data_IF_071691875035
#
_entry.id   IF_071691875035
#
_cell.length_a   1.000
_cell.length_b   1.000
_cell.length_c   1.000
_cell.angle_alpha   90.00
_cell.angle_beta   90.00
_cell.angle_gamma   90.00
#
_symmetry.space_group_name_H-M   'P 1'
#
loop_
_entity.id
_entity.type
_entity.pdbx_description
1 polymer ?
#
# COMPACT_ATOMS: atom_id res chain seq x y z
N UNK A 1 -8.67 -8.90 13.82
CA UNK A 1 -6.90 -7.77 14.06
C UNK A 1 -7.19 -7.24 13.01
N UNK A 2 -6.86 -5.93 12.35
CA UNK A 2 -6.52 -4.59 11.63
C UNK A 2 -5.14 -4.27 11.80
N UNK A 3 -4.31 -3.96 10.96
CA UNK A 3 -3.24 -2.91 10.87
C UNK A 3 -3.39 -2.38 10.02
N UNK A 4 -2.99 -1.03 10.29
CA UNK A 4 -2.71 0.71 9.37
C UNK A 4 -1.63 1.07 9.50
N UNK A 5 -1.01 1.15 7.47
CA UNK A 5 0.14 2.32 8.35
C UNK A 5 0.30 2.80 6.88
N UNK A 6 0.95 4.30 7.29
CA UNK A 6 1.61 5.10 6.29
C UNK A 6 2.88 4.63 6.25
N UNK A 7 3.00 4.09 4.97
CA UNK A 7 4.04 3.82 4.56
C UNK A 7 5.56 4.84 3.89
N UNK A 8 4.97 6.66 3.82
CA UNK A 8 5.52 7.21 3.10
C UNK A 8 5.43 8.50 4.32
N UNK A 9 6.18 9.22 4.34
CA UNK A 9 6.09 10.45 5.52
C UNK A 9 4.75 11.80 5.16
N UNK A 10 5.00 11.54 4.00
CA UNK A 10 3.66 13.02 3.53
C UNK A 10 2.33 11.67 3.20
N UNK A 11 2.16 10.45 3.46
CA UNK A 11 1.18 9.58 3.40
C UNK A 11 0.33 9.28 2.38
N UNK A 12 0.96 9.41 1.64
CA UNK A 12 0.69 9.14 0.05
C UNK A 12 0.28 7.51 -0.48
N UNK A 13 1.69 6.73 0.36
CA UNK A 13 1.07 5.33 0.66
C UNK A 13 0.32 5.17 1.88
N UNK A 14 -0.25 3.85 1.58
CA UNK A 14 -1.07 3.66 2.50
C UNK A 14 -1.12 1.94 2.81
N UNK A 15 -0.87 1.29 4.41
CA UNK A 15 -1.21 -0.20 4.14
C UNK A 15 -1.53 -0.58 5.01
N UNK A 16 -2.64 -1.40 4.74
CA UNK A 16 -3.72 -1.92 5.71
C UNK A 16 -3.81 -3.76 5.66
N UNK A 17 -3.97 -4.09 7.05
CA UNK A 17 -4.19 -5.44 6.69
C UNK A 17 -4.75 -5.96 7.49
N UNK A 18 -6.00 -6.87 7.07
CA UNK A 18 -7.41 -7.82 7.89
C UNK A 18 -6.56 -8.57 8.13
N UNK A 19 -7.34 -8.85 9.23
CA UNK A 19 -7.71 -10.02 10.32
C UNK A 19 -7.53 -11.49 9.53
N UNK A 20 -8.10 -11.47 8.18
CA UNK A 20 -8.33 -13.13 7.46
C UNK A 20 -7.01 -13.47 6.61
N UNK A 21 -5.79 -12.20 6.28
CA UNK A 21 -4.48 -12.12 5.98
C UNK A 21 -4.96 -11.46 4.89
N UNK A 22 -5.68 -10.88 4.27
CA UNK A 22 -6.10 -9.78 3.21
C UNK A 22 -5.12 -8.60 3.27
N UNK A 23 -4.22 -8.08 2.47
CA UNK A 23 -3.36 -6.98 2.62
C UNK A 23 -3.76 -6.16 1.45
N UNK A 24 -3.68 -4.74 1.81
CA UNK A 24 -4.18 -3.60 0.79
C UNK A 24 -3.49 -2.64 0.65
N UNK A 25 -3.09 -2.14 -0.19
CA UNK A 25 -1.42 -0.90 -0.20
C UNK A 25 -2.73 -0.10 -1.45
N UNK A 26 -2.62 1.01 -0.76
CA UNK A 26 -3.21 2.30 -1.58
C UNK A 26 -1.89 3.73 -2.07
N UNK A 27 -1.76 3.43 -3.27
CA UNK A 27 -0.77 4.54 -3.28
C UNK A 27 -1.39 5.56 -4.13
N UNK A 28 -1.97 6.92 -3.44
CA UNK A 28 -2.20 8.48 -3.76
C UNK A 28 -1.34 9.53 -4.10
N UNK A 29 0.02 9.09 -4.60
CA UNK A 29 1.24 9.66 -4.64
C UNK A 29 0.99 9.93 -6.26
N UNK A 30 2.01 10.96 -6.47
CA UNK A 30 2.48 11.08 -8.29
C UNK A 30 2.93 9.56 -8.64
N UNK A 31 3.94 9.10 -8.08
CA UNK A 31 5.01 8.18 -8.32
C UNK A 31 4.55 6.94 -7.82
N UNK A 32 4.98 5.91 -8.95
CA UNK A 32 4.65 4.16 -8.22
C UNK A 32 5.66 4.18 -6.90
N UNK A 33 5.49 3.12 -6.57
CA UNK A 33 5.96 2.81 -4.41
C UNK A 33 6.46 1.39 -5.23
N UNK A 34 7.44 0.56 -4.62
CA UNK A 34 7.92 -0.01 -4.79
C UNK A 34 7.81 -0.93 -3.40
N UNK A 35 6.69 -2.08 -3.13
CA UNK A 35 6.69 -2.53 -1.95
C UNK A 35 7.72 -3.81 -2.09
N UNK A 36 8.01 -4.63 -3.15
CA UNK A 36 8.75 -5.55 -3.33
C UNK A 36 9.64 -5.83 -4.79
N UNK A 37 10.54 -6.22 -4.40
CA UNK A 37 10.76 -6.92 -5.85
C UNK A 37 10.22 -7.40 -7.20
N UNK A 38 9.09 -7.91 -6.68
CA UNK A 38 7.95 -7.72 -7.59
C UNK A 38 6.98 -7.52 -7.50
N UNK A 39 6.72 -6.45 -6.93
CA UNK A 39 5.40 -5.51 -6.43
C UNK A 39 5.68 -4.21 -6.31
N UNK A 40 4.97 -3.59 -7.15
CA UNK A 40 4.77 -2.13 -7.48
C UNK A 40 3.20 -2.24 -7.51
N UNK A 41 2.77 -0.42 -6.72
CA UNK A 41 1.93 0.17 -6.77
C UNK A 41 2.17 1.56 -7.67
N UNK A 42 1.73 1.02 -8.81
CA UNK A 42 1.52 2.33 -9.39
C UNK A 42 0.75 3.71 -8.89
N UNK A 43 1.25 4.86 -9.31
CA UNK A 43 0.78 6.08 -9.04
C UNK A 43 -1.18 5.77 -9.03
N UNK A 44 -1.45 6.47 -7.87
CA UNK A 44 -3.10 6.80 -7.90
C UNK A 44 -3.45 5.16 -8.21
N UNK A 45 -2.88 4.81 -8.17
CA UNK A 45 -3.81 3.02 -7.59
C UNK A 45 -3.41 2.19 -6.52
N UNK A 46 -3.96 0.99 -6.59
CA UNK A 46 -4.32 0.29 -5.50
C UNK A 46 -3.29 -1.40 -5.60
N UNK A 47 -3.01 -1.87 -4.61
CA UNK A 47 -2.80 -3.32 -4.81
C UNK A 47 -3.59 -4.33 -3.74
N UNK A 48 -4.05 -5.52 -3.90
CA UNK A 48 -4.71 -6.57 -3.39
C UNK A 48 -4.02 -7.56 -3.30
N UNK A 49 -3.49 -8.09 -2.15
CA UNK A 49 -2.91 -9.39 -2.12
C UNK A 49 -3.70 -10.76 -1.41
#
# INVERSE_FOLDING_TARGET
>A
MTDHRFLTEDHTVQYTEFANGVKVWVNFGDKPYVIDKDRVVKSKSYLIN
#
